data_IF_953015597267
#
_entry.id   IF_953015597267
#
_cell.length_a   1.000
_cell.length_b   1.000
_cell.length_c   1.000
_cell.angle_alpha   90.00
_cell.angle_beta   90.00
_cell.angle_gamma   90.00
#
_symmetry.space_group_name_H-M   'P 1'
#
loop_
_entity.id
_entity.type
_entity.pdbx_description
1 polymer ?
#
# COMPACT_ATOMS: atom_id res chain seq x y z
N UNK A 1 -10.89 5.61 -7.91
CA UNK A 1 -10.10 7.19 -7.98
C UNK A 1 -9.45 6.51 -6.58
N UNK A 2 -7.64 7.16 -6.63
CA UNK A 2 -6.81 7.01 -5.02
C UNK A 2 -7.51 8.35 -4.45
N UNK A 3 -7.69 7.81 -3.26
CA UNK A 3 -7.97 9.42 -2.30
C UNK A 3 -7.10 10.13 -1.47
N UNK A 4 -5.25 9.34 -2.03
CA UNK A 4 -4.59 10.04 -1.16
C UNK A 4 -3.34 10.52 -2.28
N UNK A 5 -2.66 10.99 -2.13
CA UNK A 5 -1.32 11.67 -2.47
C UNK A 5 -0.11 10.67 -2.17
N UNK A 6 0.86 10.49 -3.18
CA UNK A 6 1.73 9.73 -3.31
C UNK A 6 2.45 9.78 -1.86
N UNK A 7 2.47 11.04 -1.22
CA UNK A 7 3.32 11.72 -0.27
C UNK A 7 2.75 10.82 1.47
N UNK A 8 1.87 10.45 1.12
CA UNK A 8 0.78 9.80 1.98
C UNK A 8 1.34 8.31 2.25
N UNK A 9 2.34 7.64 1.03
CA UNK A 9 3.37 6.54 1.21
C UNK A 9 4.06 6.76 1.94
N UNK A 10 4.27 6.97 3.31
CA UNK A 10 5.62 6.54 4.01
C UNK A 10 5.29 5.78 4.70
N UNK A 11 7.00 5.13 4.94
CA UNK A 11 6.79 3.90 5.69
C UNK A 11 6.48 3.78 6.94
N UNK A 12 5.79 2.37 7.12
CA UNK A 12 4.79 2.33 7.98
C UNK A 12 3.36 2.19 8.25
N UNK A 13 2.99 3.11 7.00
CA UNK A 13 1.51 3.13 6.35
C UNK A 13 0.98 1.30 6.14
N UNK A 14 0.07 1.34 6.04
CA UNK A 14 -0.83 0.15 5.93
C UNK A 14 -1.55 0.44 4.83
N UNK A 15 -1.66 -0.18 3.63
CA UNK A 15 -2.52 -0.23 2.23
C UNK A 15 -2.49 -1.71 2.03
N UNK A 16 -4.00 -1.28 1.06
CA UNK A 16 -4.43 -2.81 0.57
C UNK A 16 -4.07 -2.43 -0.82
N UNK A 17 -4.03 -3.73 -1.78
CA UNK A 17 -3.96 -3.52 -3.43
C UNK A 17 -5.04 -3.91 -3.37
N UNK A 18 -6.53 -2.46 -4.18
CA UNK A 18 -7.73 -2.92 -3.98
C UNK A 18 -7.66 -4.13 -4.92
N UNK A 19 -7.40 -4.59 -6.20
CA UNK A 19 -7.47 -5.01 -7.27
C UNK A 19 -7.49 -6.85 -6.76
N UNK A 20 -6.73 -6.70 -5.49
CA UNK A 20 -5.72 -8.16 -5.12
C UNK A 20 -6.07 -8.38 -3.74
N UNK A 21 -6.52 -7.65 -3.16
CA UNK A 21 -6.89 -7.39 -1.50
C UNK A 21 -6.47 -8.98 -0.89
N UNK A 22 -7.72 -9.79 -1.51
CA UNK A 22 -8.01 -11.38 -0.76
C UNK A 22 -6.46 -11.99 -1.11
N UNK A 23 -6.24 -11.74 -2.53
CA UNK A 23 -4.60 -12.83 -2.52
C UNK A 23 -3.58 -11.96 -2.15
N UNK A 24 -3.37 -10.34 -1.94
CA UNK A 24 -2.30 -10.23 -1.37
C UNK A 24 -2.37 -9.83 0.17
N UNK A 25 -3.65 -9.81 0.57
CA UNK A 25 -3.75 -8.91 2.11
C UNK A 25 -3.35 -7.77 2.44
N UNK A 26 -2.84 -7.39 3.71
CA UNK A 26 -2.80 -6.00 4.09
C UNK A 26 -0.90 -5.69 3.78
N UNK A 27 -1.04 -4.72 3.49
CA UNK A 27 0.93 -4.83 3.07
C UNK A 27 0.74 -3.34 3.69
N UNK A 28 2.23 -3.21 4.40
CA UNK A 28 3.18 -2.29 4.86
C UNK A 28 4.15 -1.74 4.07
N UNK A 29 3.91 -0.33 3.89
CA UNK A 29 4.91 0.50 3.36
C UNK A 29 6.55 0.53 3.95
N UNK A 30 7.60 0.33 2.77
CA UNK A 30 8.87 0.37 3.68
C UNK A 30 9.44 1.39 2.87
N UNK A 31 8.85 1.61 1.70
CA UNK A 31 10.00 2.72 1.22
C UNK A 31 8.87 3.28 -0.10
N UNK A 32 8.93 4.87 -0.20
CA UNK A 32 8.71 5.32 -1.62
C UNK A 32 9.97 6.62 -2.05
N UNK A 33 10.55 6.18 -3.36
CA UNK A 33 11.48 6.53 -3.94
C UNK A 33 10.98 6.38 -5.60
N UNK A 34 11.39 7.84 -5.71
CA UNK A 34 11.07 8.03 -6.93
C UNK A 34 9.61 7.89 -7.41
N UNK A 35 8.73 8.20 -6.70
CA UNK A 35 7.29 7.50 -6.90
C UNK A 35 7.16 6.11 -7.03
N UNK A 36 7.71 5.23 -6.76
CA UNK A 36 7.87 3.54 -6.49
C UNK A 36 7.67 3.17 -5.45
N UNK A 37 7.03 2.51 -4.98
CA UNK A 37 6.71 2.39 -3.25
C UNK A 37 6.95 0.83 -3.10
N UNK A 38 7.49 0.31 -2.17
CA UNK A 38 8.11 -1.07 -1.74
C UNK A 38 7.19 -1.46 -0.70
N UNK A 39 6.01 -2.01 -0.49
CA UNK A 39 5.24 -3.06 0.15
C UNK A 39 5.71 -4.06 0.60
N UNK A 40 5.39 -4.65 1.68
CA UNK A 40 5.42 -5.74 2.33
C UNK A 40 4.38 -6.20 2.91
N UNK A 41 3.63 -6.89 1.75
CA UNK A 41 2.02 -7.95 1.58
C UNK A 41 2.57 -9.07 2.50
N UNK A 42 1.06 -9.43 3.45
CA UNK A 42 0.90 -10.68 3.81
C UNK A 42 1.14 -11.59 3.19
N UNK A 43 0.63 -11.84 2.54
CA UNK A 43 0.61 -13.08 1.51
C UNK A 43 1.25 -13.26 0.41
N UNK A 44 1.95 -11.92 -0.17
CA UNK A 44 3.04 -12.24 -1.47
C UNK A 44 3.92 -11.79 -0.99
N UNK A 45 4.48 -11.06 0.24
CA UNK A 45 6.07 -10.61 0.41
C UNK A 45 5.93 -9.08 -0.36
N UNK A 46 7.44 -8.81 -0.76
CA UNK A 46 7.34 -7.44 -0.80
C UNK A 46 7.34 -8.00 -2.15
N UNK A 47 6.88 -6.51 -2.82
CA UNK A 47 6.58 -6.39 -4.17
C UNK A 47 6.90 -4.38 -4.46
N UNK A 48 7.47 -4.14 -5.30
CA UNK A 48 7.64 -2.91 -6.15
C UNK A 48 6.32 -2.06 -6.86
N UNK A 49 5.79 -1.19 -6.70
CA UNK A 49 4.35 -0.67 -6.82
C UNK A 49 4.48 0.81 -7.25
N UNK A 50 4.21 0.91 -8.91
CA UNK A 50 3.45 2.33 -8.97
C UNK A 50 2.39 2.34 -9.09
N UNK A 51 2.24 3.24 -8.49
CA UNK A 51 0.88 3.58 -7.49
C UNK A 51 -0.17 4.27 -8.91
N UNK A 52 0.19 4.98 -9.72
CA UNK A 52 -0.54 5.51 -11.02
C UNK A 52 -0.85 4.46 -11.73
N UNK A 53 -0.26 2.97 -11.72
CA UNK A 53 -0.91 1.98 -12.38
C UNK A 53 -1.63 0.74 -11.64
N UNK A 54 -1.32 1.25 -10.43
CA UNK A 54 -2.18 0.01 -9.30
C UNK A 54 -2.88 0.81 -8.13
N UNK A 55 -4.36 0.47 -8.11
CA UNK A 55 -5.20 0.99 -6.83
C UNK A 55 -4.65 0.34 -5.84
N UNK A 56 -4.24 1.73 -4.62
CA UNK A 56 -3.86 1.25 -3.09
C UNK A 56 -5.11 1.72 -2.66
N UNK A 57 -5.21 1.24 -1.55
CA UNK A 57 -5.83 2.22 -0.34
C UNK A 57 -5.32 2.12 0.76
N UNK A 58 -5.33 3.54 1.12
CA UNK A 58 -4.47 3.16 2.94
C UNK A 58 -5.49 2.63 3.37
N UNK A 59 -5.21 1.89 4.99
CA UNK A 59 -6.25 1.81 6.11
C UNK A 59 -5.47 1.99 7.05
N UNK A 60 -6.60 2.31 8.18
CA UNK A 60 -5.86 1.99 9.38
C UNK A 60 -6.16 0.74 10.15
N UNK A 61 -5.47 0.44 11.01
CA UNK A 61 -5.74 -1.18 11.19
C UNK A 61 -5.38 -0.66 12.66
N UNK A 62 -5.37 0.96 13.22
CA UNK A 62 -5.29 1.41 14.51
C UNK A 62 -6.51 1.73 14.40
N UNK A 63 -7.38 2.30 13.79
CA UNK A 63 -8.69 2.99 14.14
C UNK A 63 -9.86 1.76 14.49
N UNK A 64 -9.56 1.22 15.27
CA UNK A 64 -10.87 1.03 16.19
C UNK A 64 -11.97 1.38 17.05
N UNK A 65 -12.81 1.17 16.73
CA UNK A 65 -13.85 1.92 17.21
C UNK A 65 -14.77 1.54 17.84
#
# INVERSE_FOLDING_TARGET
MSDFYIGDLTPGTFVINVSKEKEWGIGQVQSCINNIVTINFENVGKKTINPKEVELKIIDINATN
#
